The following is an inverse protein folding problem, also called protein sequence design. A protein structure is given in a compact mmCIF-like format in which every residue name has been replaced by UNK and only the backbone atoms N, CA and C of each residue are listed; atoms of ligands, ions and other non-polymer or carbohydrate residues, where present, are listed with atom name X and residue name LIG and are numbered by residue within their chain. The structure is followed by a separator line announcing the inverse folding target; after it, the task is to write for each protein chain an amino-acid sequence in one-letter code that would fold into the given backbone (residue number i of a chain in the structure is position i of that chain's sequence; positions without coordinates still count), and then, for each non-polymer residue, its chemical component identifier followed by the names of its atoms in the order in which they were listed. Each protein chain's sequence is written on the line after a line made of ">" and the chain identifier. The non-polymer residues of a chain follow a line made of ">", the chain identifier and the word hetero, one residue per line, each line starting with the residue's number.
data_IF_489422586043
#
_entry.id   IF_489422586043
#
_cell.length_a   1.000
_cell.length_b   1.000
_cell.length_c   1.000
_cell.angle_alpha   90.00
_cell.angle_beta   90.00
_cell.angle_gamma   90.00
#
_symmetry.space_group_name_H-M   'P 1'
#
loop_
_entity.id
_entity.type
_entity.pdbx_description
1 polymer ?
#
# COMPACT_ATOMS: atom_id res chain seq x y z
N UNK A 1 -11.42 15.18 23.53
CA UNK A 1 -12.71 15.65 24.60
C UNK A 1 -12.23 15.02 25.96
N UNK A 2 -11.97 14.09 25.75
CA UNK A 2 -12.48 13.69 27.58
C UNK A 2 -11.35 14.56 28.82
N UNK A 3 -10.21 15.18 27.96
CA UNK A 3 -9.62 16.34 28.90
C UNK A 3 -11.09 17.21 29.24
N UNK A 4 -11.71 17.66 28.31
CA UNK A 4 -12.15 19.38 28.71
C UNK A 4 -13.41 18.68 29.27
N UNK A 5 -13.62 17.60 29.24
CA UNK A 5 -14.75 17.31 30.43
C UNK A 5 -14.28 17.11 31.82
N UNK A 6 -12.71 16.34 31.77
CA UNK A 6 -12.28 16.43 33.07
C UNK A 6 -11.87 17.53 33.98
N UNK A 7 -11.38 18.36 32.64
CA UNK A 7 -11.07 19.78 33.96
C UNK A 7 -12.71 20.28 34.39
N UNK A 8 -13.88 20.40 33.72
CA UNK A 8 -14.68 21.24 34.42
C UNK A 8 -15.82 20.23 35.08
N UNK A 9 -15.00 18.62 35.19
CA UNK A 9 -15.45 17.80 36.43
C UNK A 9 -14.56 18.32 37.55
N UNK A 10 -13.10 18.48 37.57
CA UNK A 10 -12.40 18.72 38.47
C UNK A 10 -12.48 19.99 39.63
N UNK A 11 -12.73 21.49 38.52
CA UNK A 11 -13.19 22.76 39.01
C UNK A 11 -14.57 22.24 39.66
N UNK A 12 -15.76 21.76 39.00
CA UNK A 12 -16.72 21.35 40.33
C UNK A 12 -17.02 20.44 41.41
N UNK A 13 -16.26 19.66 41.49
CA UNK A 13 -15.51 18.60 42.79
C UNK A 13 -14.35 19.65 43.40
N UNK A 14 -14.40 20.39 42.94
CA UNK A 14 -13.24 21.50 43.98
C UNK A 14 -14.15 22.47 44.53
N UNK A 15 -15.18 23.04 43.66
CA UNK A 15 -15.94 24.20 44.49
C UNK A 15 -17.12 23.39 45.43
N UNK A 16 -17.38 22.04 45.35
CA UNK A 16 -18.49 21.55 46.34
C UNK A 16 -17.79 21.08 47.73
N UNK A 17 -16.25 20.61 47.47
CA UNK A 17 -15.27 19.97 48.45
C UNK A 17 -15.39 21.26 49.60
N UNK A 18 -14.80 22.22 48.64
CA UNK A 18 -14.57 24.01 49.37
C UNK A 18 -16.18 24.38 50.15
N UNK A 19 -17.23 24.01 49.44
CA UNK A 19 -18.54 24.99 49.53
C UNK A 19 -18.56 23.38 51.08
N UNK A 20 -18.69 22.03 50.71
CA UNK A 20 -18.94 21.04 52.27
C UNK A 20 -18.26 21.37 53.37
N UNK A 21 -16.63 22.19 52.94
CA UNK A 21 -16.06 22.44 53.79
C UNK A 21 -16.27 23.57 55.01
N UNK A 22 -16.62 24.83 54.25
CA UNK A 22 -17.19 25.79 55.00
C UNK A 22 -18.64 25.61 55.49
N UNK A 23 -19.46 24.97 54.75
CA UNK A 23 -20.69 24.57 55.86
C UNK A 23 -20.82 23.73 56.79
N UNK A 24 -20.32 22.62 56.79
CA UNK A 24 -19.92 21.95 57.82
C UNK A 24 -18.95 22.57 59.48
N UNK A 25 -17.76 23.61 58.79
CA UNK A 25 -16.92 23.94 59.76
C UNK A 25 -17.76 25.34 60.36
N UNK A 26 -19.05 26.05 59.82
CA UNK A 26 -19.52 26.76 60.62
C UNK A 26 -21.22 26.46 60.72
N UNK A 27 -21.76 25.90 60.65
CA UNK A 27 -23.02 25.12 61.06
C UNK A 27 -23.48 23.48 61.48
N UNK A 28 -21.93 22.61 61.56
CA UNK A 28 -22.02 21.53 62.08
C UNK A 28 -21.77 21.54 63.23
N UNK A 29 -21.97 20.26 63.57
CA UNK A 29 -21.84 19.77 65.47
C UNK A 29 -20.42 20.13 65.53
N UNK A 30 -20.11 19.98 67.21
CA UNK A 30 -18.89 19.88 67.37
C UNK A 30 -18.46 18.36 68.11
N UNK A 31 -17.18 18.16 67.40
CA UNK A 31 -16.50 19.23 66.71
C UNK A 31 -16.19 19.97 65.55
N UNK A 32 -17.21 20.29 65.17
CA UNK A 32 -17.72 21.15 63.38
C UNK A 32 -15.95 21.18 62.74
N UNK A 33 -14.96 21.05 63.11
CA UNK A 33 -13.73 21.51 62.24
C UNK A 33 -13.77 20.36 61.77
N UNK A 34 -13.38 18.94 62.56
CA UNK A 34 -12.94 17.96 62.40
C UNK A 34 -14.04 17.11 61.48
N UNK A 35 -15.30 17.38 61.51
CA UNK A 35 -16.13 16.65 60.50
C UNK A 35 -16.36 17.52 59.31
N UNK A 36 -15.99 18.79 59.22
CA UNK A 36 -15.55 19.34 58.01
C UNK A 36 -14.38 19.29 56.90
N UNK A 37 -13.43 18.70 57.63
CA UNK A 37 -12.05 17.88 56.80
C UNK A 37 -12.58 16.74 56.28
N UNK A 38 -13.29 15.94 57.48
CA UNK A 38 -13.59 14.81 56.91
C UNK A 38 -14.44 14.32 55.72
N UNK A 39 -15.44 15.67 55.77
CA UNK A 39 -16.68 15.75 54.78
C UNK A 39 -15.96 15.81 53.14
N UNK A 40 -15.16 17.34 53.35
CA UNK A 40 -14.46 17.68 52.54
C UNK A 40 -13.43 16.74 51.75
N UNK A 41 -12.68 16.20 52.49
CA UNK A 41 -11.68 14.83 52.06
C UNK A 41 -12.57 13.87 51.56
N UNK A 42 -13.86 13.68 51.71
CA UNK A 42 -14.85 12.29 51.31
C UNK A 42 -15.26 12.72 50.16
N UNK A 43 -16.05 13.88 49.74
CA UNK A 43 -16.24 14.45 48.67
C UNK A 43 -15.07 14.46 47.76
N UNK A 44 -13.71 14.62 47.98
CA UNK A 44 -12.91 14.39 46.64
C UNK A 44 -12.39 13.08 46.32
N UNK A 45 -12.57 11.91 47.68
CA UNK A 45 -12.03 10.98 47.25
C UNK A 45 -13.05 10.26 46.52
N UNK A 46 -14.87 10.38 47.12
CA UNK A 46 -15.71 9.48 46.30
C UNK A 46 -15.59 10.23 44.61
N UNK A 47 -15.50 11.75 44.68
CA UNK A 47 -15.58 12.07 43.01
C UNK A 47 -14.04 11.74 42.58
N UNK A 48 -13.09 10.74 42.67
CA UNK A 48 -12.12 10.74 41.76
C UNK A 48 -12.41 10.34 40.38
N UNK A 49 -12.22 10.50 39.32
CA UNK A 49 -12.95 9.73 38.05
C UNK A 49 -12.00 8.69 37.91
N UNK A 50 -11.48 7.90 38.80
CA UNK A 50 -10.67 6.81 38.56
C UNK A 50 -10.84 5.99 37.90
N UNK A 51 -12.17 5.62 37.43
CA UNK A 51 -12.79 4.42 36.61
C UNK A 51 -12.83 5.12 35.30
N UNK A 52 -13.46 6.10 35.22
CA UNK A 52 -13.08 7.09 33.74
C UNK A 52 -11.62 7.05 33.07
N UNK A 53 -10.94 7.59 33.94
CA UNK A 53 -9.89 7.98 33.47
C UNK A 53 -8.49 6.62 33.46
N UNK A 54 -9.05 5.68 33.44
CA UNK A 54 -8.42 4.14 33.56
C UNK A 54 -9.45 3.75 32.22
N UNK A 55 -10.59 3.46 31.91
CA UNK A 55 -11.64 2.71 31.06
C UNK A 55 -10.93 3.44 29.34
N UNK A 56 -10.23 4.97 29.40
CA UNK A 56 -10.06 5.24 27.79
C UNK A 56 -8.25 4.37 27.23
N UNK A 57 -7.32 4.60 28.65
CA UNK A 57 -5.90 3.80 28.48
C UNK A 57 -6.61 2.37 27.95
N UNK A 58 -7.08 1.76 28.95
CA UNK A 58 -7.44 0.48 29.05
C UNK A 58 -8.04 0.19 27.17
N UNK A 59 -9.25 1.11 26.55
CA UNK A 59 -9.45 0.78 25.15
C UNK A 59 -8.60 0.83 24.10
N UNK A 60 -7.73 1.73 24.40
CA UNK A 60 -6.25 2.00 23.45
C UNK A 60 -5.86 0.72 23.41
N UNK A 61 -5.26 0.20 24.60
CA UNK A 61 -4.50 -0.52 24.83
C UNK A 61 -4.59 -1.60 24.62
N UNK A 62 -5.74 -2.09 24.46
CA UNK A 62 -6.93 -3.24 24.32
C UNK A 62 -6.92 -3.47 22.27
N UNK A 63 -7.58 -2.40 21.83
CA UNK A 63 -7.18 -1.92 20.80
C UNK A 63 -5.98 -1.91 19.61
N UNK A 64 -5.40 -1.32 20.48
CA UNK A 64 -3.56 -1.50 19.76
C UNK A 64 -2.96 -2.82 19.88
N UNK A 65 -3.52 -3.58 20.89
CA UNK A 65 -2.91 -5.08 21.09
C UNK A 65 -3.77 -6.16 19.97
N UNK A 66 -4.87 -5.44 19.70
CA UNK A 66 -5.77 -6.61 19.24
C UNK A 66 -5.12 -6.60 17.30
N UNK A 67 -5.01 -4.47 17.08
CA UNK A 67 -4.48 -4.67 16.18
C UNK A 67 -3.04 -5.21 15.67
N UNK A 68 -2.32 -4.97 16.59
CA UNK A 68 -0.84 -5.85 15.82
C UNK A 68 -0.96 -7.46 15.85
N UNK A 69 -1.87 -8.13 16.85
CA UNK A 69 -2.10 -9.61 16.53
C UNK A 69 -2.61 -9.69 14.73
N UNK A 70 -3.41 -8.57 14.39
CA UNK A 70 -3.63 -8.55 13.36
C UNK A 70 -2.24 -7.73 11.92
N UNK A 71 -1.57 -7.62 12.45
CA UNK A 71 -0.29 -7.23 11.77
C UNK A 71 -0.90 -5.63 11.56
N UNK A 72 -1.65 -4.72 12.25
CA UNK A 72 -1.64 -3.43 12.15
C UNK A 72 -0.93 -2.58 13.39
N UNK A 73 0.29 -1.69 13.25
CA UNK A 73 0.90 -1.00 13.81
C UNK A 73 0.17 0.25 14.05
N UNK A 74 -0.01 0.65 15.25
CA UNK A 74 -0.13 2.22 15.73
C UNK A 74 0.61 2.88 16.07
N UNK A 75 1.23 4.09 15.82
CA UNK A 75 2.48 4.33 16.11
C UNK A 75 2.06 5.28 17.62
N UNK A 76 0.61 5.85 17.94
CA UNK A 76 0.30 6.59 18.62
C UNK A 76 -1.11 6.33 19.10
N UNK A 77 -2.20 6.52 20.22
CA UNK A 77 -3.14 6.36 20.25
C UNK A 77 -4.15 7.77 19.48
N UNK A 78 -3.57 8.88 19.02
CA UNK A 78 -3.92 9.67 18.04
C UNK A 78 -4.61 9.41 16.92
N UNK A 79 -3.64 8.55 16.19
CA UNK A 79 -3.33 7.70 14.99
C UNK A 79 -4.70 7.02 14.89
N UNK A 80 -5.67 5.96 16.25
CA UNK A 80 -6.37 5.76 16.29
C UNK A 80 -7.67 6.24 16.15
N UNK A 81 -7.66 7.63 16.85
CA UNK A 81 -8.83 8.33 16.76
C UNK A 81 -9.26 8.85 15.84
N UNK A 82 -8.23 9.46 14.77
CA UNK A 82 -8.25 10.07 13.66
C UNK A 82 -8.73 9.05 12.66
N UNK A 83 -8.01 7.52 12.68
CA UNK A 83 -8.97 6.73 11.65
C UNK A 83 -10.28 6.46 11.56
N UNK A 84 -10.54 6.68 12.85
CA UNK A 84 -12.16 6.13 12.66
C UNK A 84 -12.89 7.82 12.25
N UNK A 85 -12.12 9.12 11.85
CA UNK A 85 -12.83 10.20 11.15
C UNK A 85 -12.61 9.73 9.58
N UNK A 86 -11.61 9.10 9.08
CA UNK A 86 -11.59 8.79 7.74
C UNK A 86 -12.85 8.34 7.24
N UNK A 87 -13.08 9.12 6.04
CA UNK A 87 -14.11 8.46 4.90
C UNK A 87 -13.56 8.22 3.73
N UNK A 88 -12.26 8.59 3.36
CA UNK A 88 -11.42 8.43 2.18
C UNK A 88 -9.83 7.88 2.33
N UNK A 89 -9.58 6.89 2.09
CA UNK A 89 -8.30 5.91 1.98
C UNK A 89 -7.46 6.59 1.05
N UNK A 90 -6.59 7.11 0.55
CA UNK A 90 -5.55 6.50 -0.58
C UNK A 90 -4.67 5.51 -0.15
N UNK A 91 -4.40 4.98 -1.20
CA UNK A 91 -3.40 3.59 -0.91
C UNK A 91 -2.70 3.77 -2.15
N UNK A 92 -1.59 4.00 -1.85
CA UNK A 92 -0.46 3.16 -3.13
C UNK A 92 -0.42 1.87 -3.54
N UNK A 93 -0.37 1.55 -4.76
CA UNK A 93 -0.43 -0.08 -5.00
C UNK A 93 0.78 -0.48 -5.42
N UNK A 94 1.56 0.05 -5.73
CA UNK A 94 3.02 -1.16 -5.96
C UNK A 94 4.08 -0.82 -4.40
N UNK A 95 3.88 -2.25 -4.39
CA UNK A 95 5.25 -2.65 -2.92
C UNK A 95 4.21 -2.55 -1.53
N UNK A 96 2.88 -1.78 -2.06
CA UNK A 96 2.30 -1.74 -0.77
C UNK A 96 0.43 -2.80 -0.97
N UNK A 97 -0.03 -2.90 -1.87
CA UNK A 97 -1.13 -3.43 -2.19
C UNK A 97 -0.60 -4.75 -2.77
N UNK A 98 0.48 -4.51 -3.29
CA UNK A 98 1.03 -5.96 -4.52
C UNK A 98 2.86 -6.12 -3.96
N UNK A 99 3.24 -7.29 -4.40
CA UNK A 99 4.45 -7.45 -3.89
C UNK A 99 5.66 -6.65 -4.20
N UNK A 100 5.61 -5.82 -5.44
CA UNK A 100 6.66 -5.17 -5.98
C UNK A 100 7.59 -5.78 -6.24
N UNK A 101 7.40 -6.77 -6.98
CA UNK A 101 7.93 -7.53 -7.72
C UNK A 101 6.86 -8.25 -8.86
N UNK A 102 7.72 -7.23 -10.35
CA UNK A 102 6.72 -7.68 -11.50
C UNK A 102 6.95 -9.38 -12.00
N UNK A 103 5.57 -10.04 -12.56
CA UNK A 103 6.11 -11.20 -12.51
C UNK A 103 6.17 -11.97 -13.74
N UNK A 104 5.90 -12.34 -15.11
CA UNK A 104 5.44 -12.56 -15.71
C UNK A 104 4.04 -13.34 -15.43
N UNK A 105 3.24 -12.95 -16.72
CA UNK A 105 1.37 -13.08 -16.81
C UNK A 105 1.45 -14.27 -18.05
N UNK A 106 1.64 -13.53 -18.96
CA UNK A 106 1.17 -13.96 -20.30
C UNK A 106 1.66 -13.57 -21.56
N UNK A 107 1.56 -14.27 -22.88
CA UNK A 107 2.25 -14.01 -23.95
C UNK A 107 1.35 -14.46 -24.94
N UNK A 108 0.82 -13.76 -26.05
CA UNK A 108 0.24 -13.65 -27.20
C UNK A 108 1.20 -13.82 -28.18
N UNK A 109 1.40 -15.08 -28.99
CA UNK A 109 1.97 -14.61 -30.42
C UNK A 109 1.30 -14.07 -31.56
N UNK A 110 1.17 -13.24 -32.73
CA UNK A 110 0.54 -14.18 -34.55
C UNK A 110 1.01 -15.07 -34.57
N UNK A 111 0.15 -15.43 -35.32
CA UNK A 111 0.36 -16.37 -36.39
C UNK A 111 1.40 -17.28 -36.99
N UNK A 112 1.79 -16.41 -37.34
CA UNK A 112 3.59 -16.43 -37.90
C UNK A 112 4.67 -17.03 -36.66
N UNK A 113 4.15 -16.61 -35.40
CA UNK A 113 5.68 -16.91 -34.38
C UNK A 113 4.70 -18.29 -33.11
N UNK A 114 5.57 -18.65 -32.80
CA UNK A 114 5.11 -19.59 -31.44
C UNK A 114 5.07 -18.61 -30.58
N UNK A 115 4.88 -18.95 -29.31
CA UNK A 115 4.77 -18.51 -27.89
C UNK A 115 6.28 -18.75 -27.61
N UNK A 116 7.08 -19.75 -27.65
CA UNK A 116 8.44 -19.56 -26.86
C UNK A 116 9.07 -19.14 -27.90
N UNK A 117 9.24 -19.00 -29.44
CA UNK A 117 9.75 -18.27 -30.01
C UNK A 117 9.78 -16.39 -29.73
N UNK A 118 8.60 -16.03 -29.36
CA UNK A 118 8.67 -14.76 -28.96
C UNK A 118 9.04 -14.35 -27.27
N UNK A 119 8.64 -15.47 -26.79
CA UNK A 119 9.50 -15.18 -25.43
C UNK A 119 11.25 -15.18 -25.63
N UNK A 120 11.69 -16.22 -26.25
CA UNK A 120 12.83 -16.09 -26.67
C UNK A 120 13.49 -15.29 -27.10
N UNK A 121 13.34 -14.22 -28.19
CA UNK A 121 13.21 -13.23 -28.43
C UNK A 121 13.15 -12.07 -28.04
N UNK A 122 11.93 -11.42 -26.77
CA UNK A 122 11.98 -10.72 -26.28
C UNK A 122 13.10 -10.63 -24.90
N UNK A 123 13.28 -11.96 -24.40
CA UNK A 123 14.14 -12.12 -23.49
C UNK A 123 15.10 -12.26 -23.88
N UNK A 124 15.67 -12.19 -24.83
CA UNK A 124 17.01 -12.44 -25.66
C UNK A 124 17.67 -10.70 -25.59
N UNK A 125 16.55 -9.75 -26.27
CA UNK A 125 16.83 -8.48 -26.15
C UNK A 125 17.18 -7.59 -24.41
N UNK A 126 16.07 -8.55 -23.35
CA UNK A 126 15.88 -7.81 -22.56
C UNK A 126 17.03 -8.01 -21.96
N UNK A 127 18.32 -8.91 -22.03
CA UNK A 127 19.07 -9.07 -21.23
C UNK A 127 20.39 -7.76 -21.01
N UNK A 128 20.02 -6.77 -21.76
CA UNK A 128 21.04 -5.50 -22.20
C UNK A 128 20.47 -4.45 -20.87
N UNK A 129 18.65 -4.96 -20.38
CA UNK A 129 18.20 -3.84 -19.60
C UNK A 129 17.77 -4.08 -18.37
N UNK A 130 18.12 -3.22 -17.30
CA UNK A 130 18.13 -3.43 -16.36
C UNK A 130 16.13 -3.18 -15.66
N UNK A 131 15.69 -3.14 -16.51
CA UNK A 131 14.36 -2.67 -16.19
C UNK A 131 13.67 -3.85 -15.66
N UNK A 132 13.02 -3.77 -14.08
CA UNK A 132 11.93 -5.07 -13.54
C UNK A 132 10.83 -5.57 -14.37
N UNK A 133 10.58 -5.21 -15.21
CA UNK A 133 9.70 -6.11 -16.60
C UNK A 133 10.71 -6.65 -17.45
N UNK A 134 11.60 -6.24 -17.78
CA UNK A 134 12.52 -7.18 -18.56
C UNK A 134 13.17 -8.19 -17.37
N UNK A 135 13.10 -7.98 -16.65
CA UNK A 135 13.89 -9.30 -15.26
C UNK A 135 12.57 -10.24 -15.32
N UNK A 136 11.17 -9.62 -15.11
CA UNK A 136 10.04 -10.92 -15.06
C UNK A 136 10.26 -11.70 -16.51
N UNK A 137 10.67 -11.01 -17.67
CA UNK A 137 10.72 -11.74 -18.74
C UNK A 137 11.52 -12.71 -18.58
N UNK A 138 13.02 -12.20 -18.19
CA UNK A 138 13.87 -13.22 -18.82
C UNK A 138 13.88 -14.70 -17.48
N UNK A 139 13.42 -13.84 -16.15
CA UNK A 139 13.06 -15.10 -15.90
C UNK A 139 12.51 -16.43 -15.82
N UNK A 140 11.15 -15.48 -16.65
CA UNK A 140 10.37 -16.40 -17.66
C UNK A 140 10.95 -17.41 -18.69
N UNK A 141 11.68 -16.82 -19.48
CA UNK A 141 12.25 -17.62 -20.44
C UNK A 141 13.51 -18.73 -19.68
N UNK A 142 14.08 -18.34 -18.74
CA UNK A 142 15.20 -19.36 -17.90
C UNK A 142 14.19 -20.53 -17.35
N UNK A 143 12.94 -20.14 -16.70
CA UNK A 143 11.67 -21.48 -16.14
C UNK A 143 11.65 -22.16 -16.96
N UNK A 144 11.27 -22.04 -18.40
CA UNK A 144 10.92 -22.41 -19.12
C UNK A 144 12.33 -23.06 -19.97
N UNK A 145 13.62 -23.26 -19.09
CA UNK A 145 14.91 -23.75 -19.93
C UNK A 145 15.12 -23.15 -21.60
N UNK A 146 14.52 -21.89 -21.55
CA UNK A 146 14.92 -21.59 -23.51
C UNK A 146 16.14 -20.74 -22.85
N UNK A 147 16.82 -21.25 -24.21
CA UNK A 147 17.95 -21.03 -24.51
C UNK A 147 18.14 -19.30 -25.27
N UNK A 148 18.79 -18.36 -24.69
CA UNK A 148 18.85 -16.68 -24.67
C UNK A 148 19.96 -16.62 -26.37
N UNK A 149 19.68 -16.08 -26.93
CA UNK A 149 20.98 -15.54 -27.83
C UNK A 149 21.33 -14.11 -27.22
N UNK A 150 22.62 -14.11 -27.83
CA UNK A 150 23.45 -13.02 -27.86
C UNK A 150 22.23 -11.33 -28.21
N UNK A 151 22.40 -10.30 -27.88
CA UNK A 151 21.92 -9.18 -28.60
C UNK A 151 22.96 -7.80 -28.59
N UNK A 152 22.76 -7.94 -30.02
CA UNK A 152 23.59 -6.37 -30.81
C UNK A 152 22.69 -5.60 -30.71
N UNK A 153 23.76 -4.00 -30.79
CA UNK A 153 23.20 -2.77 -31.03
C UNK A 153 22.05 -2.67 -29.66
N UNK A 154 21.80 -2.80 -28.52
CA UNK A 154 20.66 -3.10 -28.06
C UNK A 154 21.23 -1.60 -27.55
N UNK A 155 19.42 -0.86 -27.66
CA UNK A 155 19.52 0.42 -27.49
C UNK A 155 18.05 0.46 -26.33
N UNK A 156 18.00 1.25 -24.99
CA UNK A 156 17.04 2.01 -24.37
C UNK A 156 16.36 3.14 -25.00
N UNK A 157 14.89 3.11 -25.08
CA UNK A 157 14.70 4.47 -25.70
C UNK A 157 13.30 4.47 -24.32
N UNK A 158 13.94 5.82 -23.71
CA UNK A 158 13.08 6.14 -22.36
C UNK A 158 11.33 6.38 -22.78
N UNK A 159 10.47 5.49 -21.73
CA UNK A 159 9.63 5.62 -22.31
C UNK A 159 8.73 4.63 -22.56
N UNK A 160 9.45 3.99 -24.42
CA UNK A 160 8.63 3.66 -24.84
C UNK A 160 9.03 2.19 -25.48
N UNK A 161 10.49 2.12 -25.13
CA UNK A 161 10.72 0.62 -24.76
C UNK A 161 12.46 0.38 -25.33
N UNK A 162 12.49 -0.91 -25.63
CA UNK A 162 14.08 -1.47 -26.13
C UNK A 162 14.04 -1.76 -27.20
N UNK A 163 14.99 -1.63 -28.04
CA UNK A 163 15.58 -2.08 -29.63
C UNK A 163 16.94 -2.72 -29.34
N UNK A 164 17.19 -3.61 -30.64
CA UNK A 164 18.36 -4.07 -30.97
C UNK A 164 18.18 -5.44 -31.74
N UNK A 165 19.56 -5.97 -32.31
CA UNK A 165 19.35 -7.18 -33.07
C UNK A 165 19.83 -8.64 -32.31
N UNK A 166 18.72 -9.32 -32.66
CA UNK A 166 19.18 -10.51 -31.86
C UNK A 166 18.88 -11.41 -33.25
N UNK A 167 19.71 -12.37 -33.20
CA UNK A 167 20.65 -13.36 -34.14
C UNK A 167 20.16 -12.10 -35.89
N UNK A 168 19.41 -12.15 -36.54
CA UNK A 168 19.76 -11.70 -37.70
C UNK A 168 18.18 -10.82 -37.87
N UNK A 169 17.87 -10.75 -36.03
CA UNK A 169 16.45 -9.94 -36.81
C UNK A 169 16.36 -8.75 -35.89
N UNK A 170 16.19 -7.08 -36.59
CA UNK A 170 16.27 -6.26 -36.05
C UNK A 170 14.57 -6.48 -34.74
N UNK A 171 15.17 -6.15 -33.46
CA UNK A 171 14.28 -6.51 -32.56
C UNK A 171 13.38 -4.95 -31.95
N UNK A 172 11.89 -4.62 -31.52
CA UNK A 172 11.81 -3.81 -30.89
C UNK A 172 10.55 -3.70 -29.51
N UNK A 173 10.73 -3.96 -28.48
CA UNK A 173 10.24 -4.40 -27.73
C UNK A 173 9.79 -3.04 -26.75
N UNK A 174 8.46 -2.62 -26.68
CA UNK A 174 7.63 -1.96 -25.98
C UNK A 174 6.68 -1.13 -26.27
N UNK A 175 6.13 -0.01 -26.25
CA UNK A 175 4.68 0.09 -26.27
C UNK A 175 4.22 0.21 -27.92
N UNK A 176 2.91 1.06 -27.65
CA UNK A 176 2.75 1.79 -28.91
C UNK A 176 3.16 2.65 -30.02
N UNK A 177 4.16 3.28 -29.29
CA UNK A 177 4.46 4.59 -29.73
C UNK A 177 5.94 3.95 -30.68
N UNK A 178 6.70 2.72 -29.82
CA UNK A 178 7.75 2.01 -30.39
C UNK A 178 7.40 1.08 -31.73
N UNK A 179 6.56 0.70 -31.47
CA UNK A 179 5.57 0.11 -32.92
C UNK A 179 5.49 0.86 -34.00
N UNK A 180 5.15 2.16 -34.17
CA UNK A 180 5.04 3.09 -34.82
C UNK A 180 5.98 3.73 -35.42
N UNK A 181 7.16 3.94 -34.33
CA UNK A 181 8.77 3.90 -34.75
C UNK A 181 8.84 2.98 -36.09
N UNK A 182 8.91 1.48 -35.50
CA UNK A 182 9.38 0.63 -36.32
C UNK A 182 8.12 0.18 -37.61
N UNK A 183 7.31 0.94 -37.39
CA UNK A 183 6.45 0.90 -38.71
C UNK A 183 5.42 -0.46 -38.84
N UNK A 184 5.26 -0.71 -37.98
CA UNK A 184 4.48 -1.98 -37.16
C UNK A 184 2.92 -1.62 -36.95
N UNK A 185 2.49 -2.17 -37.43
CA UNK A 185 0.87 -2.71 -37.23
C UNK A 185 0.66 -3.29 -35.86
N UNK A 186 -0.14 -2.56 -34.60
CA UNK A 186 -0.41 -3.48 -33.48
C UNK A 186 -1.91 -3.88 -33.49
N UNK A 187 -2.92 -3.75 -34.50
CA UNK A 187 -4.21 -3.31 -34.52
C UNK A 187 -5.08 -5.34 -34.17
N UNK A 188 -4.54 -6.50 -35.00
CA UNK A 188 -4.49 -7.38 -34.41
C UNK A 188 -4.63 -7.94 -33.37
N UNK A 189 -3.93 -7.25 -32.08
CA UNK A 189 -3.68 -7.06 -30.55
C UNK A 189 -4.01 -6.63 -30.06
N UNK A 190 -4.80 -5.22 -30.14
CA UNK A 190 -4.80 -4.16 -29.86
C UNK A 190 -5.91 -4.79 -28.59
N UNK A 191 -7.25 -5.31 -29.10
CA UNK A 191 -8.07 -5.36 -28.23
C UNK A 191 -7.66 -6.60 -27.06
N UNK A 192 -7.00 -7.28 -27.66
CA UNK A 192 -6.20 -8.11 -26.23
C UNK A 192 -5.24 -7.24 -25.04
N UNK A 193 -4.30 -6.72 -25.82
CA UNK A 193 -3.24 -5.55 -24.95
C UNK A 193 -4.42 -4.81 -24.08
N UNK A 194 -5.52 -4.08 -24.50
CA UNK A 194 -6.34 -3.28 -23.63
C UNK A 194 -7.23 -4.12 -22.59
N UNK A 195 -7.54 -5.46 -22.60
CA UNK A 195 -7.96 -6.46 -22.01
C UNK A 195 -7.27 -6.45 -20.74
N UNK A 196 -5.57 -6.81 -21.05
CA UNK A 196 -4.99 -6.90 -20.22
C UNK A 196 -4.50 -5.92 -19.19
N UNK A 197 -4.22 -4.60 -19.71
CA UNK A 197 -4.16 -3.81 -19.25
C UNK A 197 -5.39 -3.24 -18.36
N UNK A 198 -6.72 -3.47 -18.50
CA UNK A 198 -7.79 -3.48 -17.87
C UNK A 198 -7.92 -4.50 -16.40
N UNK A 199 -6.94 -5.20 -16.42
CA UNK A 199 -6.77 -6.30 -15.10
C UNK A 199 -5.42 -5.81 -14.84
N UNK A 200 -4.82 -5.01 -14.91
CA UNK A 200 -3.58 -3.96 -14.37
C UNK A 200 -2.05 -4.71 -14.85
N UNK A 201 -2.25 -5.15 -15.77
CA UNK A 201 -0.59 -5.93 -16.43
C UNK A 201 -0.27 -4.37 -17.33
N UNK A 202 1.14 -4.68 -17.30
CA UNK A 202 2.03 -3.75 -18.34
C UNK A 202 1.83 -4.38 -19.65
N UNK A 203 1.49 -4.12 -20.44
CA UNK A 203 2.00 -4.87 -21.76
C UNK A 203 3.14 -4.28 -23.13
N UNK A 204 3.67 -4.92 -22.91
CA UNK A 204 4.38 -4.75 -24.45
C UNK A 204 4.30 -5.35 -25.65
N UNK A 205 4.63 -4.80 -27.05
CA UNK A 205 4.80 -5.66 -27.92
C UNK A 205 5.92 -5.83 -28.49
N UNK A 206 6.14 -7.20 -29.28
CA UNK A 206 7.38 -7.47 -29.77
C UNK A 206 7.59 -7.52 -31.53
N UNK A 207 8.17 -6.77 -32.26
CA UNK A 207 8.66 -6.58 -33.25
C UNK A 207 9.43 -7.08 -33.94
N UNK A 208 9.46 -8.05 -34.72
CA UNK A 208 10.68 -8.75 -35.58
C UNK A 208 10.88 -8.52 -36.85
N UNK A 209 11.58 -7.49 -37.07
CA UNK A 209 11.97 -6.62 -38.49
C UNK A 209 10.35 -5.79 -38.36
N UNK A 210 9.83 -5.91 -39.78
CA UNK A 210 8.58 -4.84 -39.52
C UNK A 210 7.34 -6.29 -39.46
N UNK A 211 7.14 -6.78 -38.73
CA UNK A 211 5.87 -7.71 -38.42
C UNK A 211 6.03 -7.84 -36.96
N UNK A 212 4.95 -7.87 -36.40
CA UNK A 212 4.29 -7.89 -35.38
C UNK A 212 4.42 -9.37 -34.56
N UNK A 213 5.47 -9.84 -33.61
CA UNK A 213 5.32 -11.11 -33.45
C UNK A 213 4.83 -11.53 -32.40
N UNK A 214 4.18 -10.53 -31.49
CA UNK A 214 3.31 -10.74 -30.68
C UNK A 214 3.87 -9.69 -29.12
N UNK A 215 2.60 -10.04 -27.99
CA UNK A 215 2.55 -9.38 -26.96
C UNK A 215 3.15 -10.01 -25.68
N UNK A 216 3.65 -9.81 -24.62
CA UNK A 216 3.69 -10.12 -23.25
C UNK A 216 3.42 -9.08 -22.45
N UNK A 217 2.55 -9.74 -21.35
CA UNK A 217 1.93 -8.84 -20.28
C UNK A 217 2.99 -9.56 -18.61
N UNK A 218 3.32 -8.69 -18.01
CA UNK A 218 4.02 -8.33 -17.07
C UNK A 218 2.81 -7.75 -15.64
N UNK A 219 2.93 -8.47 -14.93
CA UNK A 219 2.10 -7.95 -13.23
C UNK A 219 2.84 -8.43 -12.49
N UNK A 220 2.32 -6.72 -11.33
CA UNK A 220 2.67 -7.03 -9.85
C UNK A 220 1.95 -7.95 -9.26
N UNK A 221 2.11 -8.91 -8.64
CA UNK A 221 0.64 -9.55 -8.27
C UNK A 221 0.66 -8.95 -6.59
N UNK A 222 -0.76 -9.04 -6.66
CA UNK A 222 -1.14 -8.78 -5.29
C UNK A 222 -1.28 -9.79 -4.05
N UNK A 223 -0.99 -8.97 -2.73
CA UNK A 223 0.04 -9.68 -1.79
C UNK A 223 -1.58 -10.65 -1.40
N UNK A 224 -1.16 -11.72 -0.79
CA UNK A 224 -1.54 -13.22 -0.15
C UNK A 224 -2.31 -12.54 0.88
#
# INVERSE_FOLDING_TARGET
>A
MADRVSFWFVLAVLAIAVSTFLVWGFFGPEPAWTFAIVNAVAVLIIACPCALGLATPMSIMVATGRAAQAGVLFRDAEAIERLRLIDTLIVDKTGTLTEGKPAFRSIVATPEFDEDEVLRLAASLDQGSEHPLAEAIVAEARRREISLASVDAFESVTGIGVRGRVDEHDLALGNTALMDEFGVDVAALADTAEQLRGEGASVMYLAAGRRLAGLLAVADPIKG
#
